data_IF_044840270936
#
_entry.id   IF_044840270936
#
_cell.length_a   1.000
_cell.length_b   1.000
_cell.length_c   1.000
_cell.angle_alpha   90.00
_cell.angle_beta   90.00
_cell.angle_gamma   90.00
#
_symmetry.space_group_name_H-M   'P 1'
#
loop_
_entity.id
_entity.type
_entity.pdbx_description
1 polymer ?
#
# COMPACT_ATOMS: atom_id res chain seq x y z
N UNK A 1 -23.11 -40.67 -42.20
CA UNK A 1 -21.84 -40.63 -41.08
C UNK A 1 -21.87 -39.38 -40.52
N UNK A 2 -22.19 -37.99 -41.05
CA UNK A 2 -22.15 -37.03 -40.48
C UNK A 2 -22.96 -36.39 -39.16
N UNK A 3 -24.18 -36.91 -39.10
CA UNK A 3 -25.42 -36.76 -38.22
C UNK A 3 -25.25 -36.55 -36.91
N UNK A 4 -24.47 -37.59 -36.30
CA UNK A 4 -24.07 -38.10 -35.23
C UNK A 4 -23.06 -37.50 -34.13
N UNK A 5 -22.30 -36.67 -35.19
CA UNK A 5 -21.21 -35.99 -34.51
C UNK A 5 -21.65 -34.70 -34.10
N UNK A 6 -22.76 -34.08 -34.47
CA UNK A 6 -23.37 -32.65 -34.28
C UNK A 6 -24.12 -32.63 -33.15
N UNK A 7 -24.88 -33.64 -32.54
CA UNK A 7 -25.72 -33.64 -31.54
C UNK A 7 -24.76 -34.02 -30.55
N UNK A 8 -23.29 -34.69 -30.46
CA UNK A 8 -22.56 -34.98 -29.28
C UNK A 8 -22.01 -33.69 -29.03
N UNK A 9 -21.73 -33.13 -30.29
CA UNK A 9 -20.69 -31.50 -29.81
C UNK A 9 -21.78 -30.43 -29.13
N UNK A 10 -23.23 -30.57 -29.23
CA UNK A 10 -23.75 -29.20 -28.79
C UNK A 10 -24.44 -29.67 -27.63
N UNK A 11 -24.74 -31.54 -27.34
CA UNK A 11 -24.35 -31.93 -25.65
C UNK A 11 -23.31 -31.52 -24.59
N UNK A 12 -21.87 -31.21 -24.99
CA UNK A 12 -21.31 -30.80 -24.61
C UNK A 12 -21.29 -29.51 -24.26
N UNK A 13 -21.49 -28.95 -25.48
CA UNK A 13 -21.67 -27.12 -25.11
C UNK A 13 -22.41 -26.60 -23.77
N UNK A 14 -23.88 -27.35 -23.66
CA UNK A 14 -25.00 -27.21 -23.20
C UNK A 14 -24.50 -27.63 -21.46
N UNK A 15 -23.53 -28.73 -21.54
CA UNK A 15 -23.09 -29.17 -20.22
C UNK A 15 -21.65 -28.08 -19.09
N UNK A 16 -21.06 -27.62 -20.23
CA UNK A 16 -20.01 -27.04 -19.96
C UNK A 16 -20.66 -25.23 -19.54
N UNK A 17 -21.95 -24.88 -20.46
CA UNK A 17 -22.65 -24.05 -20.07
C UNK A 17 -23.55 -24.30 -18.96
N UNK A 18 -24.30 -25.33 -18.38
CA UNK A 18 -24.54 -25.40 -17.33
C UNK A 18 -23.41 -25.13 -15.80
N UNK A 19 -22.53 -25.78 -15.81
CA UNK A 19 -21.16 -25.76 -15.03
C UNK A 19 -21.07 -24.67 -15.00
N UNK A 20 -20.55 -23.63 -16.20
CA UNK A 20 -20.45 -22.22 -15.85
C UNK A 20 -21.25 -21.43 -15.02
N UNK A 21 -22.44 -21.75 -15.20
CA UNK A 21 -23.64 -20.69 -14.63
C UNK A 21 -23.68 -21.57 -12.99
N UNK A 22 -23.37 -22.81 -12.75
CA UNK A 22 -23.34 -23.22 -11.42
C UNK A 22 -22.44 -22.71 -10.78
N UNK A 23 -21.11 -22.57 -11.29
CA UNK A 23 -19.73 -22.02 -10.88
C UNK A 23 -20.36 -20.34 -10.18
N UNK A 24 -20.97 -20.03 -11.41
CA UNK A 24 -21.23 -18.17 -11.02
C UNK A 24 -21.87 -18.40 -9.77
N UNK A 25 -23.16 -18.96 -9.92
CA UNK A 25 -23.92 -18.87 -8.72
C UNK A 25 -23.31 -19.28 -7.23
N UNK A 26 -22.40 -20.24 -7.21
CA UNK A 26 -21.56 -20.80 -6.44
C UNK A 26 -20.50 -19.57 -6.02
N UNK A 27 -19.90 -18.67 -6.72
CA UNK A 27 -19.08 -17.83 -6.74
C UNK A 27 -20.03 -16.71 -6.14
N UNK A 28 -21.32 -16.54 -6.55
CA UNK A 28 -22.66 -15.37 -5.45
C UNK A 28 -22.94 -15.65 -4.53
N UNK A 29 -23.02 -17.11 -4.00
CA UNK A 29 -23.14 -17.32 -2.77
C UNK A 29 -21.98 -17.43 -2.04
N UNK A 30 -20.86 -17.34 -1.73
CA UNK A 30 -19.91 -17.49 -1.62
C UNK A 30 -19.38 -15.93 -0.96
N UNK A 31 -19.41 -15.12 -2.47
CA UNK A 31 -19.42 -13.42 -2.35
C UNK A 31 -20.86 -12.90 -1.46
N UNK A 32 -22.11 -13.68 -0.94
CA UNK A 32 -22.63 -13.22 -0.24
C UNK A 32 -22.16 -13.57 1.10
N UNK A 33 -21.46 -14.98 0.97
CA UNK A 33 -20.85 -15.46 2.69
C UNK A 33 -20.04 -14.61 3.20
N UNK A 34 -18.75 -14.34 2.00
CA UNK A 34 -18.03 -13.29 2.88
C UNK A 34 -18.49 -11.71 3.22
N UNK A 35 -19.41 -11.48 2.22
CA UNK A 35 -20.12 -10.19 2.88
C UNK A 35 -20.92 -10.08 3.82
N UNK A 36 -21.17 -11.10 4.37
CA UNK A 36 -21.91 -11.54 5.80
C UNK A 36 -20.94 -11.91 6.60
N UNK A 37 -19.74 -12.29 6.55
CA UNK A 37 -18.82 -12.20 7.59
C UNK A 37 -18.03 -11.21 7.70
N UNK A 38 -18.15 -9.98 7.07
CA UNK A 38 -17.69 -8.68 7.02
C UNK A 38 -18.95 -8.21 8.16
N UNK A 39 -20.34 -7.97 7.76
CA UNK A 39 -21.19 -7.66 8.02
C UNK A 39 -21.62 -8.46 9.51
N UNK A 40 -20.86 -9.37 9.68
CA UNK A 40 -21.16 -9.93 10.50
C UNK A 40 -20.60 -9.05 12.03
N UNK A 41 -19.68 -8.24 11.88
CA UNK A 41 -19.02 -7.28 12.85
C UNK A 41 -20.16 -5.96 13.06
N UNK A 42 -21.25 -5.82 13.43
CA UNK A 42 -22.07 -4.66 13.52
C UNK A 42 -23.04 -4.99 14.60
N UNK A 43 -22.60 -3.84 15.84
CA UNK A 43 -23.00 -3.65 17.31
C UNK A 43 -22.56 -4.98 18.09
N UNK A 44 -21.66 -4.66 19.70
CA UNK A 44 -22.45 -4.36 20.35
C UNK A 44 -22.81 -2.84 21.14
N UNK A 45 -23.60 -2.21 21.62
CA UNK A 45 -24.12 -1.61 22.54
C UNK A 45 -22.55 -0.24 22.91
N UNK A 46 -23.14 0.74 22.55
CA UNK A 46 -22.33 1.74 23.69
C UNK A 46 -22.42 1.65 25.07
N UNK A 47 -21.29 0.90 25.73
CA UNK A 47 -20.39 1.35 26.80
C UNK A 47 -19.55 0.34 27.08
N UNK A 48 -18.01 0.33 26.33
CA UNK A 48 -17.11 -0.20 27.22
C UNK A 48 -16.31 0.56 27.66
N UNK A 49 -15.74 0.01 29.41
CA UNK A 49 -15.06 0.94 29.96
C UNK A 49 -14.06 1.52 29.79
N UNK A 50 -13.17 2.52 30.30
CA UNK A 50 -12.09 2.87 30.59
C UNK A 50 -10.85 1.71 30.72
N UNK A 51 -10.32 1.74 29.63
CA UNK A 51 -9.09 1.07 29.53
C UNK A 51 -8.00 2.01 28.97
N UNK A 52 -7.59 3.18 29.59
CA UNK A 52 -6.08 3.43 29.46
C UNK A 52 -5.04 2.83 29.19
N UNK A 53 -4.63 2.43 27.73
CA UNK A 53 -3.41 2.53 27.29
C UNK A 53 -2.42 3.20 28.17
N UNK A 54 -1.53 3.31 28.73
CA UNK A 54 -0.56 3.82 29.14
C UNK A 54 0.36 3.75 27.96
N UNK A 55 1.29 5.13 27.75
CA UNK A 55 2.31 4.95 26.58
C UNK A 55 3.48 4.11 27.38
N UNK A 56 4.26 3.60 26.07
CA UNK A 56 5.39 2.72 26.89
C UNK A 56 6.13 3.31 27.45
N UNK A 57 6.83 2.63 28.85
CA UNK A 57 8.03 3.18 30.07
C UNK A 57 9.18 2.76 29.26
N UNK A 58 10.21 3.68 28.72
CA UNK A 58 11.62 4.04 29.58
C UNK A 58 12.05 5.35 29.28
N UNK A 59 12.79 6.33 30.27
CA UNK A 59 13.83 7.10 30.49
C UNK A 59 14.17 8.27 29.90
N UNK A 60 14.02 8.99 30.40
CA UNK A 60 15.01 9.92 30.45
C UNK A 60 13.95 11.63 31.16
N UNK A 61 14.49 12.28 32.20
CA UNK A 61 14.30 13.24 32.77
C UNK A 61 15.18 14.48 32.59
N UNK A 62 14.98 14.94 31.23
CA UNK A 62 15.31 16.71 31.46
C UNK A 62 14.99 17.71 32.36
N UNK A 63 15.54 18.66 32.27
CA UNK A 63 14.84 19.65 32.97
C UNK A 63 14.07 20.71 32.65
N UNK A 64 12.99 21.16 33.16
CA UNK A 64 12.04 22.24 32.93
C UNK A 64 12.74 23.21 32.20
N UNK A 65 12.85 23.91 31.22
CA UNK A 65 12.52 25.43 30.89
C UNK A 65 11.87 26.38 30.71
N UNK A 66 11.62 27.33 31.39
CA UNK A 66 11.01 28.62 31.66
C UNK A 66 10.26 29.06 30.53
N UNK A 67 9.10 29.93 30.72
CA UNK A 67 7.79 30.48 30.02
C UNK A 67 9.04 31.43 28.92
N UNK A 68 8.06 31.31 27.90
CA UNK A 68 7.80 32.97 26.42
C UNK A 68 9.09 32.71 25.69
N UNK A 69 9.11 33.14 24.59
CA UNK A 69 8.04 34.55 23.96
C UNK A 69 7.20 33.95 22.52
N UNK A 70 6.30 34.48 22.25
CA UNK A 70 5.46 34.37 21.10
C UNK A 70 6.00 34.12 19.67
N UNK A 71 5.95 33.17 19.69
CA UNK A 71 7.12 32.43 18.04
C UNK A 71 5.44 32.73 16.68
N UNK A 72 6.44 33.13 15.92
CA UNK A 72 5.80 33.14 14.43
C UNK A 72 5.49 31.67 14.09
N UNK A 73 4.39 31.12 14.14
CA UNK A 73 3.81 30.19 13.13
C UNK A 73 5.04 29.72 12.08
N UNK A 74 6.31 28.71 12.31
CA UNK A 74 6.98 28.40 10.99
C UNK A 74 5.81 27.60 9.78
N UNK A 75 6.17 28.71 8.71
CA UNK A 75 5.59 28.38 7.98
C UNK A 75 5.16 26.70 7.34
N UNK A 76 6.74 26.00 7.44
CA UNK A 76 7.22 24.39 7.34
C UNK A 76 6.67 23.42 8.06
N UNK A 77 5.74 22.75 7.82
CA UNK A 77 5.02 21.21 8.14
C UNK A 77 6.52 20.60 8.66
N UNK A 78 6.49 20.15 9.89
CA UNK A 78 7.27 19.13 10.51
C UNK A 78 6.95 17.42 10.07
N UNK A 79 7.12 16.79 9.59
CA UNK A 79 6.69 15.72 8.55
C UNK A 79 7.09 14.51 9.87
N UNK A 80 5.81 13.49 10.10
CA UNK A 80 6.17 12.49 10.82
C UNK A 80 6.22 11.08 10.53
N UNK A 81 6.28 10.17 10.83
CA UNK A 81 5.42 8.75 10.59
C UNK A 81 5.12 8.37 11.91
N UNK A 82 3.85 8.27 12.29
CA UNK A 82 3.32 7.46 13.28
C UNK A 82 3.85 6.19 14.01
N UNK A 83 4.06 6.34 15.17
CA UNK A 83 3.76 4.59 15.79
C UNK A 83 2.79 3.68 15.45
N UNK A 84 2.88 2.73 15.63
CA UNK A 84 2.40 1.58 15.28
C UNK A 84 1.96 0.72 17.15
N UNK A 85 1.41 0.60 17.27
CA UNK A 85 1.47 -0.34 18.78
C UNK A 85 1.63 -1.98 18.46
N UNK A 86 2.21 -2.89 18.63
CA UNK A 86 2.42 -3.81 18.07
C UNK A 86 1.78 -5.07 17.34
N UNK A 87 0.68 -4.54 17.77
CA UNK A 87 -0.58 -5.58 17.21
C UNK A 87 -1.13 -5.19 15.56
N UNK A 88 -0.59 -6.19 14.90
CA UNK A 88 -1.20 -6.06 13.48
C UNK A 88 -2.67 -5.53 13.10
N UNK A 89 -3.44 -5.83 14.39
CA UNK A 89 -4.73 -5.43 13.84
C UNK A 89 -4.68 -3.89 14.62
N UNK A 90 -4.38 -3.42 16.00
CA UNK A 90 -3.86 -2.00 16.03
C UNK A 90 -4.15 -1.31 14.96
N UNK A 91 -5.05 0.08 14.50
CA UNK A 91 -5.16 0.92 13.39
C UNK A 91 -5.16 2.31 14.27
N UNK A 92 -4.67 2.39 15.64
CA UNK A 92 -4.21 3.41 16.12
C UNK A 92 -3.08 3.97 15.28
N UNK A 93 -3.11 5.13 15.46
CA UNK A 93 -1.90 6.04 14.83
C UNK A 93 -1.39 7.09 15.99
N UNK A 94 -0.14 7.38 16.38
CA UNK A 94 0.39 8.10 17.35
C UNK A 94 1.68 8.98 16.92
N UNK A 95 1.18 10.18 17.39
CA UNK A 95 2.26 11.55 17.71
C UNK A 95 2.25 11.72 19.06
N UNK A 96 3.58 12.08 18.86
CA UNK A 96 4.22 12.07 20.28
C UNK A 96 5.00 13.73 20.24
N UNK A 97 4.24 14.56 20.65
CA UNK A 97 4.40 15.85 20.39
C UNK A 97 5.27 17.13 21.75
N UNK A 98 6.61 17.38 21.84
CA UNK A 98 7.02 18.16 22.81
C UNK A 98 7.01 19.43 22.94
N UNK A 99 6.74 19.77 21.30
CA UNK A 99 7.11 21.25 21.50
C UNK A 99 5.69 22.01 20.45
N UNK A 100 5.19 23.25 20.59
CA UNK A 100 4.13 23.57 19.49
C UNK A 100 4.70 24.05 18.06
N UNK A 101 3.89 23.64 17.43
CA UNK A 101 4.28 23.14 16.34
C UNK A 101 3.22 22.97 14.79
N UNK A 102 3.39 22.73 13.66
CA UNK A 102 2.32 21.93 12.48
C UNK A 102 3.50 20.69 12.40
N UNK A 103 2.22 19.52 12.41
CA UNK A 103 2.96 18.15 12.30
C UNK A 103 2.42 17.40 11.47
N UNK A 104 2.52 17.36 10.50
CA UNK A 104 2.04 16.23 9.18
C UNK A 104 2.52 15.13 9.39
N UNK A 105 1.48 14.04 9.51
CA UNK A 105 1.39 12.75 9.09
C UNK A 105 1.92 12.54 7.54
N UNK A 106 2.82 11.43 7.06
CA UNK A 106 3.49 11.18 6.12
C UNK A 106 2.17 10.04 5.45
N UNK A 107 1.64 9.31 6.91
CA UNK A 107 0.67 8.10 5.79
C UNK A 107 -0.98 8.47 5.75
N UNK A 108 -1.38 9.45 6.42
CA UNK A 108 -2.95 9.47 6.44
C UNK A 108 -2.71 11.23 5.71
N UNK A 109 -1.15 12.12 5.76
CA UNK A 109 -1.31 13.40 5.20
C UNK A 109 -2.09 14.44 6.17
N UNK A 110 -2.84 13.79 7.35
CA UNK A 110 -3.44 14.67 8.72
C UNK A 110 -2.38 15.44 9.12
N UNK A 111 -2.58 16.78 9.15
CA UNK A 111 -1.73 17.80 10.21
C UNK A 111 -2.16 18.34 11.13
N UNK A 112 -1.74 18.60 12.29
CA UNK A 112 -1.90 18.86 13.88
C UNK A 112 -1.31 20.04 14.14
N UNK A 113 -2.11 20.87 14.18
CA UNK A 113 -1.21 22.36 15.26
C UNK A 113 -1.44 22.25 16.30
N UNK A 114 -0.48 22.37 17.05
CA UNK A 114 -0.03 21.96 18.16
C UNK A 114 0.66 23.48 19.02
N UNK A 115 -0.32 23.34 19.99
CA UNK A 115 -0.18 25.05 20.51
C UNK A 115 0.87 24.78 22.26
N UNK A 116 0.80 23.29 22.56
CA UNK A 116 1.76 22.92 23.76
C UNK A 116 2.06 21.17 23.15
N UNK A 117 3.07 20.94 24.46
CA UNK A 117 3.39 19.71 24.65
C UNK A 117 2.37 18.22 24.75
N UNK A 118 1.90 17.52 23.90
CA UNK A 118 0.92 16.90 23.90
C UNK A 118 1.02 14.99 23.47
N UNK A 119 0.16 14.00 23.76
CA UNK A 119 -0.01 13.14 22.88
C UNK A 119 -0.68 13.11 22.17
N UNK A 120 -1.24 12.47 20.99
CA UNK A 120 -2.20 12.76 20.07
C UNK A 120 -2.15 11.46 19.46
N UNK A 121 -3.22 10.67 19.74
CA UNK A 121 -3.49 9.72 19.03
C UNK A 121 -5.11 9.59 17.98
N UNK A 122 -5.08 8.88 17.36
CA UNK A 122 -6.19 8.58 15.98
C UNK A 122 -5.72 7.37 15.42
N UNK A 123 -7.21 7.05 15.07
CA UNK A 123 -8.11 6.37 14.18
C UNK A 123 -8.61 6.89 12.89
N UNK A 124 -8.58 5.82 11.90
CA UNK A 124 -9.78 5.76 10.57
C UNK A 124 -10.48 5.20 10.76
N UNK A 125 -11.42 5.89 10.67
CA UNK A 125 -12.92 4.74 10.82
C UNK A 125 -14.16 4.80 10.33
N UNK A 126 -14.81 4.08 9.76
CA UNK A 126 -16.17 4.41 8.56
C UNK A 126 -16.75 5.27 9.11
N UNK A 127 -17.35 5.80 7.82
CA UNK A 127 -18.62 7.05 7.34
C UNK A 127 -19.80 5.80 7.65
N UNK A 128 -20.59 6.75 8.67
CA UNK A 128 -21.97 6.82 8.34
C UNK A 128 -22.55 7.22 7.33
N UNK A 129 -22.95 6.05 5.95
CA UNK A 129 -23.29 7.07 4.65
C UNK A 129 -25.13 7.34 5.09
N UNK A 130 -25.82 6.24 5.89
CA UNK A 130 -27.13 6.93 6.40
C UNK A 130 -27.12 8.18 6.85
N UNK A 131 -26.54 8.56 8.15
CA UNK A 131 -26.27 9.54 8.87
C UNK A 131 -25.87 11.13 7.81
N UNK A 132 -25.02 10.45 6.90
CA UNK A 132 -24.99 11.82 5.97
C UNK A 132 -25.64 12.13 5.19
N UNK A 133 -26.18 11.32 4.74
CA UNK A 133 -28.00 11.10 3.40
C UNK A 133 -28.66 12.09 3.85
N UNK A 134 -28.97 11.63 5.21
CA UNK A 134 -30.15 12.68 6.18
C UNK A 134 -29.97 13.47 6.23
N UNK A 135 -28.40 14.35 6.08
CA UNK A 135 -27.87 16.19 6.10
C UNK A 135 -28.04 16.62 4.78
N UNK A 136 -27.90 15.73 3.53
CA UNK A 136 -27.68 16.33 2.23
C UNK A 136 -26.32 15.92 2.15
N UNK A 137 -25.61 15.06 2.55
CA UNK A 137 -24.05 15.10 2.58
C UNK A 137 -23.55 14.03 2.11
N UNK A 138 -21.75 13.87 1.58
CA UNK A 138 -21.47 13.21 1.26
C UNK A 138 -19.90 13.06 1.60
N UNK A 139 -19.30 12.07 2.15
CA UNK A 139 -17.51 11.94 2.65
C UNK A 139 -16.93 12.71 1.24
N UNK A 140 -15.80 13.43 1.36
CA UNK A 140 -14.61 13.93 0.80
C UNK A 140 -13.38 13.76 1.17
N UNK A 141 -13.37 12.89 2.21
CA UNK A 141 -11.86 12.31 2.92
C UNK A 141 -12.07 11.47 3.91
N UNK A 142 -11.01 10.91 4.54
CA UNK A 142 -11.31 9.70 5.73
C UNK A 142 -11.79 10.49 7.34
N UNK A 143 -12.57 9.76 7.72
CA UNK A 143 -13.14 10.15 8.94
C UNK A 143 -11.78 9.64 10.03
N UNK A 144 -11.43 10.74 10.54
CA UNK A 144 -10.33 10.74 11.92
C UNK A 144 -11.19 10.54 13.29
N UNK A 145 -11.12 9.65 13.90
CA UNK A 145 -11.35 9.58 15.70
C UNK A 145 -10.28 10.18 16.55
N UNK A 146 -10.11 10.78 16.70
CA UNK A 146 -9.17 11.73 17.46
C UNK A 146 -9.18 12.20 18.88
N UNK A 147 -8.12 12.09 19.39
CA UNK A 147 -7.97 11.86 20.97
C UNK A 147 -6.67 12.15 21.30
N UNK A 148 -6.55 13.48 22.20
CA UNK A 148 -5.60 14.46 22.71
C UNK A 148 -5.96 14.37 24.15
N UNK A 149 -5.53 14.03 25.39
CA UNK A 149 -5.58 14.00 26.68
C UNK A 149 -5.23 15.81 27.13
N UNK A 150 -4.58 16.06 26.72
CA UNK A 150 -3.51 17.45 26.99
C UNK A 150 -4.48 18.41 26.21
N UNK A 151 -5.28 18.75 25.55
CA UNK A 151 -5.96 19.30 24.78
C UNK A 151 -5.29 20.44 24.00
N UNK A 152 -3.89 19.66 23.60
CA UNK A 152 -2.81 20.85 22.69
C UNK A 152 -3.21 20.96 21.60
N UNK A 153 -4.29 20.18 20.48
CA UNK A 153 -4.12 20.45 19.30
C UNK A 153 -4.92 21.82 19.42
N UNK A 154 -5.00 22.75 18.63
CA UNK A 154 -5.84 23.59 18.59
C UNK A 154 -6.52 24.07 16.73
N UNK A 155 -5.95 23.35 15.69
CA UNK A 155 -6.25 23.49 14.70
C UNK A 155 -6.03 21.86 13.85
N UNK A 156 -7.10 21.27 12.96
CA UNK A 156 -6.83 20.43 12.29
C UNK A 156 -6.67 20.91 10.99
N UNK A 157 -5.94 19.92 10.04
CA UNK A 157 -5.95 20.33 8.29
C UNK A 157 -6.13 18.99 8.08
N UNK A 158 -7.38 18.72 7.61
CA UNK A 158 -8.12 17.49 6.86
C UNK A 158 -7.57 17.31 5.87
N UNK A 159 -7.01 16.14 5.28
CA UNK A 159 -6.77 16.14 3.74
C UNK A 159 -8.25 15.83 2.59
N UNK A 160 -8.29 16.73 1.97
CA UNK A 160 -9.48 15.79 0.75
C UNK A 160 -8.68 16.07 -0.90
N UNK A 161 -9.41 15.38 -1.78
CA UNK A 161 -9.06 15.07 -2.75
C UNK A 161 -9.81 15.50 -4.55
N UNK A 162 -10.65 16.64 -3.83
CA UNK A 162 -11.01 17.36 -5.00
C UNK A 162 -10.80 18.68 -6.11
N UNK A 163 -10.54 18.65 -6.62
CA UNK A 163 -10.22 19.21 -7.62
C UNK A 163 -11.37 20.08 -8.35
N UNK A 164 -11.20 21.19 -7.82
CA UNK A 164 -12.69 22.36 -8.01
C UNK A 164 -12.73 22.55 -9.38
N UNK A 165 -13.84 22.72 -10.12
CA UNK A 165 -13.77 23.10 -11.69
C UNK A 165 -14.18 24.90 -11.59
N UNK A 166 -14.31 25.48 -10.52
CA UNK A 166 -14.36 26.85 -10.00
C UNK A 166 -13.05 27.18 -8.86
N UNK A 167 -13.04 28.56 -9.19
CA UNK A 167 -11.64 29.10 -8.34
C UNK A 167 -11.69 28.56 -6.64
N UNK A 168 -13.05 28.14 -6.20
CA UNK A 168 -13.28 27.90 -4.80
C UNK A 168 -13.61 26.74 -4.51
N UNK A 169 -13.11 26.03 -2.98
CA UNK A 169 -14.17 24.54 -3.12
C UNK A 169 -15.27 25.04 -2.01
N UNK A 170 -15.89 26.15 -2.37
CA UNK A 170 -17.07 26.64 -1.29
C UNK A 170 -17.85 25.57 -0.76
N UNK A 171 -17.95 24.09 -1.48
CA UNK A 171 -19.02 23.13 -1.51
C UNK A 171 -18.33 22.03 -0.20
N UNK A 172 -17.22 22.56 0.31
CA UNK A 172 -16.96 21.65 1.62
C UNK A 172 -17.03 22.24 2.80
N UNK A 173 -17.22 20.94 3.50
CA UNK A 173 -17.14 21.35 5.11
C UNK A 173 -16.29 20.33 5.64
N UNK A 174 -16.24 20.48 7.30
CA UNK A 174 -15.86 19.02 8.23
C UNK A 174 -17.49 19.22 8.86
N UNK A 175 -17.56 17.34 8.94
CA UNK A 175 -18.24 16.67 9.89
C UNK A 175 -17.60 16.63 10.89
N UNK A 176 -17.90 17.03 12.30
CA UNK A 176 -17.86 16.67 13.50
C UNK A 176 -19.17 15.83 14.37
N UNK A 177 -18.31 14.45 14.19
CA UNK A 177 -19.05 13.53 14.65
C UNK A 177 -18.88 13.03 16.40
N UNK A 178 -19.68 13.29 17.07
CA UNK A 178 -19.36 13.03 18.46
C UNK A 178 -20.57 12.00 19.22
N UNK A 179 -20.68 11.91 20.37
CA UNK A 179 -21.84 11.04 20.93
C UNK A 179 -23.62 11.90 20.35
N UNK A 180 -23.43 13.04 20.69
CA UNK A 180 -24.93 13.74 20.79
C UNK A 180 -25.22 14.06 19.48
N UNK A 181 -24.31 13.54 18.17
CA UNK A 181 -24.72 13.62 17.08
C UNK A 181 -23.76 14.02 15.67
N UNK A 182 -23.87 14.73 14.51
CA UNK A 182 -23.14 15.03 13.81
C UNK A 182 -23.40 16.24 13.60
N UNK A 183 -22.61 17.34 13.66
CA UNK A 183 -22.19 18.63 13.19
C UNK A 183 -21.75 19.14 12.34
N UNK A 184 -21.75 20.21 11.53
CA UNK A 184 -20.86 20.96 10.23
C UNK A 184 -20.55 21.80 10.80
N UNK A 185 -19.11 21.72 10.35
CA UNK A 185 -17.93 23.11 10.94
C UNK A 185 -17.84 23.72 9.53
N UNK A 186 -17.50 25.13 9.57
CA UNK A 186 -17.14 25.39 8.66
C UNK A 186 -15.90 25.58 8.12
N UNK A 187 -15.00 25.62 7.33
CA UNK A 187 -13.83 25.81 7.22
C UNK A 187 -13.13 27.05 7.27
N UNK A 188 -12.13 27.12 8.29
CA UNK A 188 -11.57 28.34 8.18
C UNK A 188 -10.36 28.62 6.97
N UNK A 189 -10.01 27.73 6.25
CA UNK A 189 -9.01 28.15 5.10
C UNK A 189 -9.81 27.07 4.00
N UNK A 190 -9.87 26.41 2.86
CA UNK A 190 -9.69 25.28 1.65
C UNK A 190 -8.31 25.76 1.09
N UNK A 191 -7.44 25.04 1.30
CA UNK A 191 -6.28 25.07 -0.05
C UNK A 191 -6.44 23.68 -1.06
N UNK A 192 -5.78 23.42 -1.67
CA UNK A 192 -5.67 22.27 -2.75
C UNK A 192 -5.91 21.09 -2.04
N UNK A 193 -5.45 20.57 -1.50
CA UNK A 193 -5.35 19.05 -0.48
C UNK A 193 -6.04 19.43 0.93
N UNK A 194 -6.25 20.51 1.52
CA UNK A 194 -6.58 20.54 3.08
C UNK A 194 -7.53 21.23 3.22
N UNK A 195 -8.79 21.17 3.74
CA UNK A 195 -9.36 22.10 4.46
C UNK A 195 -9.28 21.79 6.30
N UNK A 196 -9.40 22.94 6.80
CA UNK A 196 -8.65 23.46 7.77
C UNK A 196 -9.59 24.00 8.96
N UNK A 197 -9.86 23.52 10.03
CA UNK A 197 -10.48 24.08 11.04
C UNK A 197 -9.62 24.03 12.30
N UNK A 198 -10.40 25.19 13.14
CA UNK A 198 -10.17 25.36 14.85
C UNK A 198 -11.04 23.93 14.99
N UNK A 199 -10.82 23.46 16.21
CA UNK A 199 -11.00 22.57 16.93
C UNK A 199 -11.12 22.93 18.80
N UNK A 200 -11.87 22.86 19.80
CA UNK A 200 -12.14 23.08 20.57
C UNK A 200 -12.55 21.63 21.59
N UNK A 201 -12.43 20.58 20.83
CA UNK A 201 -12.72 19.07 21.29
C UNK A 201 -12.12 18.32 20.29
N UNK A 202 -12.73 16.79 20.85
CA UNK A 202 -11.89 15.96 20.36
C UNK A 202 -12.75 14.56 20.61
N UNK A 203 -12.87 13.95 19.15
CA UNK A 203 -13.82 13.42 18.31
C UNK A 203 -13.71 12.71 17.23
N UNK A 204 -14.46 12.24 16.15
CA UNK A 204 -14.36 12.04 14.89
C UNK A 204 -14.61 13.12 13.91
N UNK A 205 -13.81 13.96 12.74
CA UNK A 205 -13.55 14.60 12.32
C UNK A 205 -12.97 14.24 10.84
N UNK A 206 -14.24 14.27 9.99
CA UNK A 206 -13.55 14.26 8.43
C UNK A 206 -14.41 15.56 7.53
N UNK A 207 -13.69 15.53 6.14
CA UNK A 207 -14.02 16.44 5.06
C UNK A 207 -15.73 16.02 4.27
N UNK A 208 -16.47 16.47 4.61
CA UNK A 208 -17.47 15.98 3.63
C UNK A 208 -17.68 17.73 2.44
N UNK A 209 -18.61 17.17 1.44
CA UNK A 209 -19.15 17.62 0.55
C UNK A 209 -20.79 17.64 0.16
N UNK A 210 -21.52 18.75 0.06
CA UNK A 210 -22.66 18.98 -0.12
C UNK A 210 -23.06 17.74 -1.49
N UNK A 211 -24.15 17.12 -1.22
CA UNK A 211 -24.67 16.06 -2.24
C UNK A 211 -24.84 16.68 -3.75
N UNK A 212 -25.20 17.76 -3.57
CA UNK A 212 -25.74 18.62 -4.39
C UNK A 212 -24.10 18.94 -5.28
N UNK A 213 -23.32 19.04 -5.28
CA UNK A 213 -21.94 19.77 -5.48
C UNK A 213 -21.90 19.07 -7.09
N UNK A 214 -21.29 20.00 -7.66
CA UNK A 214 -21.04 19.43 -9.24
C UNK A 214 -20.03 17.95 -9.04
N UNK A 215 -20.00 17.36 -10.18
CA UNK A 215 -19.16 16.01 -10.16
C UNK A 215 -17.94 16.34 -10.41
N UNK A 216 -17.05 17.24 -9.68
CA UNK A 216 -15.77 17.57 -10.11
C UNK A 216 -14.85 16.65 -9.83
N UNK A 217 -13.77 16.79 -10.42
CA UNK A 217 -12.42 15.47 -10.53
C UNK A 217 -11.82 15.41 -9.33
N UNK A 218 -11.85 14.19 -8.89
CA UNK A 218 -11.47 14.13 -8.34
C UNK A 218 -9.71 13.61 -8.23
N UNK A 219 -8.75 13.73 -7.44
CA UNK A 219 -7.30 13.10 -7.49
C UNK A 219 -7.17 11.70 -6.58
N UNK A 220 -6.99 10.22 -7.79
CA UNK A 220 -7.40 9.32 -7.44
C UNK A 220 -6.10 8.21 -7.72
N UNK A 221 -6.39 7.10 -7.21
CA UNK A 221 -5.19 6.25 -7.16
C UNK A 221 -6.00 5.08 -8.33
N UNK A 222 -5.07 4.29 -9.13
CA UNK A 222 -4.72 2.86 -9.77
C UNK A 222 -3.55 2.05 -8.99
N UNK A 223 -4.47 1.23 -8.33
CA UNK A 223 -3.98 0.70 -7.32
C UNK A 223 -3.60 -1.04 -8.33
N UNK A 224 -2.86 -1.54 -8.42
CA UNK A 224 -2.23 -3.14 -9.03
C UNK A 224 -1.92 -4.04 -7.90
N UNK A 225 -2.47 -5.39 -8.12
CA UNK A 225 -2.73 -6.60 -7.40
C UNK A 225 -2.78 -7.54 -8.45
N UNK A 226 -1.72 -8.43 -8.21
CA UNK A 226 -1.16 -9.33 -8.98
C UNK A 226 -1.44 -10.62 -8.48
N UNK A 227 -2.16 -11.74 -8.63
CA UNK A 227 -2.82 -13.10 -8.59
C UNK A 227 -1.87 -14.31 -9.46
N UNK A 228 -1.14 -14.98 -8.81
CA UNK A 228 -0.40 -15.89 -9.34
C UNK A 228 -1.08 -16.86 -9.69
N UNK A 229 -0.72 -18.01 -10.47
CA UNK A 229 -1.74 -19.30 -10.81
C UNK A 229 -1.83 -19.99 -9.76
N UNK A 230 -2.56 -20.31 -9.53
CA UNK A 230 -3.00 -21.69 -8.47
C UNK A 230 -2.26 -23.00 -9.06
N UNK A 231 -2.36 -23.47 -10.21
CA UNK A 231 -2.28 -24.90 -10.76
C UNK A 231 -1.19 -23.60 -11.92
N UNK A 232 -0.55 -24.90 -12.92
CA UNK A 232 0.04 -24.47 -13.81
C UNK A 232 -0.90 -24.40 -15.30
N UNK A 233 -2.59 -24.84 -14.82
CA UNK A 233 -3.66 -24.58 -16.12
C UNK A 233 -4.01 -23.25 -15.68
N UNK A 234 -4.22 -22.99 -14.50
CA UNK A 234 -4.93 -21.56 -14.18
C UNK A 234 -4.43 -20.39 -14.47
N UNK A 235 -5.15 -19.86 -15.27
CA UNK A 235 -4.82 -18.25 -15.05
C UNK A 235 -4.49 -16.88 -14.38
N UNK A 236 -3.34 -16.57 -14.84
CA UNK A 236 -2.75 -15.16 -14.38
C UNK A 236 -3.76 -13.93 -14.04
N UNK A 237 -3.90 -13.25 -12.74
CA UNK A 237 -5.05 -12.16 -12.40
C UNK A 237 -4.28 -11.19 -12.19
N UNK A 238 -4.75 -9.82 -12.70
CA UNK A 238 -4.44 -8.81 -11.94
C UNK A 238 -5.70 -7.76 -11.77
N UNK A 239 -6.14 -7.52 -10.35
CA UNK A 239 -6.91 -6.89 -9.54
C UNK A 239 -6.76 -5.33 -9.79
N UNK A 240 -7.55 -4.74 -10.49
CA UNK A 240 -7.35 -3.12 -10.79
C UNK A 240 -8.29 -2.64 -9.61
N UNK A 241 -7.38 -1.86 -9.33
CA UNK A 241 -8.65 -0.94 -8.41
C UNK A 241 -8.43 0.47 -8.57
N UNK A 242 -9.70 1.36 -8.81
CA UNK A 242 -9.42 2.97 -8.53
C UNK A 242 -10.07 3.22 -7.16
N UNK A 243 -9.70 4.05 -6.52
CA UNK A 243 -9.97 4.38 -5.58
C UNK A 243 -9.52 5.90 -5.03
N UNK A 244 -10.35 7.00 -4.68
CA UNK A 244 -9.95 8.10 -4.25
C UNK A 244 -8.41 8.50 -3.42
N UNK A 245 -7.75 9.52 -4.24
CA UNK A 245 -6.26 9.31 -3.55
C UNK A 245 -6.33 9.75 -1.50
N UNK A 246 -7.49 9.95 -0.99
CA UNK A 246 -7.21 9.97 0.40
C UNK A 246 -7.89 8.59 1.04
N UNK A 247 -7.86 6.97 0.66
CA UNK A 247 -7.72 6.22 0.46
C UNK A 247 -6.59 5.94 1.27
N UNK A 248 -5.67 5.43 2.75
CA UNK A 248 -4.55 4.99 3.26
C UNK A 248 -4.15 3.21 2.52
N UNK A 249 -3.30 3.55 1.70
CA UNK A 249 -2.81 2.61 1.05
C UNK A 249 -2.16 1.32 2.12
N UNK A 250 -2.28 1.65 3.32
CA UNK A 250 -1.87 0.55 4.60
C UNK A 250 -3.23 -0.31 4.30
N UNK A 251 -4.80 0.83 4.64
CA UNK A 251 -5.58 0.21 4.98
C UNK A 251 -6.24 -0.92 4.01
N UNK A 252 -5.53 -0.52 2.55
CA UNK A 252 -6.33 -1.29 0.92
C UNK A 252 -5.18 -2.74 0.99
N UNK A 253 -3.55 -2.29 1.59
CA UNK A 253 -3.03 -3.39 1.66
C UNK A 253 -3.14 -4.65 2.58
N UNK A 254 -3.58 -4.26 4.20
CA UNK A 254 -4.11 -5.58 4.58
C UNK A 254 -5.37 -5.78 4.24
N UNK A 255 -6.55 -4.99 3.95
CA UNK A 255 -7.69 -5.73 3.69
C UNK A 255 -7.36 -6.84 2.30
N UNK A 256 -6.69 -6.02 1.35
CA UNK A 256 -6.04 -7.14 0.02
C UNK A 256 -5.60 -8.61 0.80
N UNK A 257 -4.76 -8.05 2.04
CA UNK A 257 -3.90 -9.46 2.15
C UNK A 257 -4.98 -10.60 2.94
N UNK A 258 -5.72 -9.98 3.56
CA UNK A 258 -7.26 -10.44 4.68
C UNK A 258 -8.05 -11.64 3.55
N UNK A 259 -8.23 -11.11 2.16
CA UNK A 259 -9.24 -11.52 1.34
C UNK A 259 -8.58 -12.81 0.70
N UNK A 260 -6.96 -12.51 0.25
CA UNK A 260 -6.09 -13.39 -0.34
C UNK A 260 -4.64 -13.38 0.09
N UNK A 261 -3.82 -13.92 0.52
CA UNK A 261 -3.11 -13.99 0.72
C UNK A 261 -1.39 -14.00 -0.01
N UNK A 262 -1.98 -14.80 -0.94
CA UNK A 262 -1.02 -14.69 -2.48
C UNK A 262 -1.12 -13.70 -3.65
N UNK A 263 -2.07 -12.72 -3.34
CA UNK A 263 -2.14 -11.86 -4.03
C UNK A 263 -0.75 -10.61 -3.77
N UNK A 264 0.12 -10.31 -4.69
CA UNK A 264 0.71 -9.12 -4.16
C UNK A 264 0.70 -7.90 -5.12
N UNK A 265 0.97 -6.75 -4.22
CA UNK A 265 0.63 -5.30 -4.88
C UNK A 265 1.72 -5.27 -5.93
N UNK A 266 1.48 -4.30 -6.68
CA UNK A 266 2.51 -3.99 -7.52
C UNK A 266 2.56 -2.44 -8.26
N UNK A 267 4.04 -2.18 -7.42
CA UNK A 267 4.28 -0.93 -7.01
C UNK A 267 4.04 -0.19 -8.58
N UNK A 268 3.52 1.08 -9.05
CA UNK A 268 3.90 1.56 -9.68
C UNK A 268 2.98 2.75 -10.01
N UNK A 269 3.61 3.87 -10.27
CA UNK A 269 3.05 5.19 -10.12
C UNK A 269 1.38 5.71 -10.47
N UNK A 270 0.46 5.59 -9.23
CA UNK A 270 -1.08 4.98 -9.12
C UNK A 270 -1.70 6.09 -9.71
N UNK A 271 -1.29 7.64 -9.20
CA UNK A 271 -2.46 8.67 -9.48
C UNK A 271 -2.57 9.08 -11.00
N UNK A 272 -3.79 9.32 -10.65
CA UNK A 272 -4.64 9.58 -11.93
C UNK A 272 -5.42 10.87 -11.09
N UNK A 273 -6.82 10.96 -12.16
CA UNK A 273 -7.71 12.26 -11.98
C UNK A 273 -8.91 11.33 -12.36
N UNK A 274 -10.05 11.18 -11.79
CA UNK A 274 -11.17 10.77 -12.42
C UNK A 274 -12.46 11.28 -11.72
N UNK A 275 -13.41 11.19 -12.35
CA UNK A 275 -14.84 12.25 -12.25
C UNK A 275 -15.71 10.97 -11.57
N UNK A 276 -16.37 11.25 -10.29
CA UNK A 276 -17.17 10.59 -9.86
C UNK A 276 -18.78 10.11 -10.75
N UNK A 277 -18.76 8.93 -10.89
CA UNK A 277 -19.89 8.06 -11.37
C UNK A 277 -20.16 8.69 -13.18
N UNK A 278 -18.72 8.51 -13.52
CA UNK A 278 -18.45 8.20 -14.95
C UNK A 278 -17.66 7.06 -15.33
N UNK A 279 -18.34 6.58 -16.05
CA UNK A 279 -17.60 5.01 -16.97
C UNK A 279 -16.46 4.88 -17.36
N UNK A 280 -15.17 4.15 -17.04
CA UNK A 280 -13.89 4.10 -17.36
C UNK A 280 -13.58 2.77 -18.01
N UNK A 281 -13.18 2.68 -18.66
CA UNK A 281 -12.47 1.23 -19.41
C UNK A 281 -10.64 1.17 -19.61
N UNK A 282 -11.15 0.24 -18.84
CA UNK A 282 -9.44 -0.75 -18.54
C UNK A 282 -8.95 -1.39 -20.38
N UNK A 283 -7.77 -1.27 -20.80
CA UNK A 283 -7.60 -1.83 -21.65
C UNK A 283 -5.94 -2.24 -21.83
N UNK A 284 -5.32 -2.67 -22.90
CA UNK A 284 -4.29 -3.57 -23.44
C UNK A 284 -3.97 -3.10 -24.43
N UNK A 285 -2.64 -3.72 -24.80
CA UNK A 285 -2.34 -3.79 -26.26
C UNK A 285 -3.23 -4.47 -26.95
N UNK A 286 -4.39 -3.71 -28.43
CA UNK A 286 -4.41 -4.73 -29.29
C UNK A 286 -3.71 -5.77 -29.61
N UNK A 287 -3.93 -7.42 -30.01
CA UNK A 287 -3.05 -8.14 -30.90
C UNK A 287 -3.02 -9.51 -29.52
N UNK A 288 -2.92 -9.41 -28.44
CA UNK A 288 -3.01 -10.41 -27.68
C UNK A 288 -4.14 -11.08 -26.99
N UNK A 289 -4.54 -11.89 -28.38
CA UNK A 289 -5.59 -13.12 -27.88
C UNK A 289 -5.99 -13.89 -26.57
N UNK A 290 -4.96 -13.80 -25.76
CA UNK A 290 -5.45 -14.66 -24.92
C UNK A 290 -5.29 -13.26 -23.26
N UNK A 291 -5.39 -12.31 -23.28
CA UNK A 291 -5.71 -11.37 -22.50
C UNK A 291 -7.45 -11.04 -22.49
N UNK A 292 -8.28 -10.84 -21.29
CA UNK A 292 -9.46 -10.76 -21.10
C UNK A 292 -9.68 -9.79 -19.91
N UNK A 293 -10.26 -8.45 -20.09
CA UNK A 293 -10.47 -7.36 -19.12
C UNK A 293 -12.02 -7.86 -19.07
N UNK A 294 -12.40 -7.52 -17.88
CA UNK A 294 -13.41 -7.80 -17.36
C UNK A 294 -13.70 -6.34 -16.27
N UNK A 295 -15.13 -6.02 -15.68
CA UNK A 295 -16.02 -5.89 -16.99
C UNK A 295 -15.67 -4.62 -18.43
N UNK A 296 -16.38 -4.98 -18.92
CA UNK A 296 -15.40 -3.80 -20.21
C UNK A 296 -15.78 -2.36 -20.00
N UNK A 297 -16.51 -2.02 -19.37
CA UNK A 297 -16.84 -0.59 -18.30
C UNK A 297 -17.13 -1.01 -17.26
N UNK A 298 -16.64 0.26 -16.20
CA UNK A 298 -17.10 0.09 -14.68
C UNK A 298 -17.29 2.16 -13.86
N UNK A 299 -17.96 1.97 -13.33
CA UNK A 299 -17.87 3.80 -12.85
C UNK A 299 -16.71 3.61 -11.69
N UNK A 300 -16.63 4.83 -11.33
CA UNK A 300 -16.02 5.29 -10.77
C UNK A 300 -16.43 5.90 -9.52
N UNK A 301 -16.23 5.09 -8.28
CA UNK A 301 -17.19 5.42 -6.73
C UNK A 301 -15.89 6.24 -6.00
N UNK A 302 -15.83 7.29 -5.47
CA UNK A 302 -15.59 8.47 -5.07
C UNK A 302 -15.92 8.16 -3.59
N UNK A 303 -16.77 7.47 -3.19
CA UNK A 303 -17.59 7.32 -2.17
C UNK A 303 -17.01 5.94 -1.27
N UNK A 304 -16.51 4.94 -1.96
CA UNK A 304 -15.59 3.70 -1.46
C UNK A 304 -15.02 3.69 -0.80
N UNK A 305 -14.79 4.23 1.08
CA UNK A 305 -13.84 4.29 1.61
C UNK A 305 -13.45 3.07 2.02
N UNK A 306 -14.05 1.83 2.49
CA UNK A 306 -13.79 0.69 3.25
C UNK A 306 -14.30 -0.53 2.23
N UNK A 307 -14.56 -0.20 0.95
CA UNK A 307 -14.58 -1.33 0.19
C UNK A 307 -13.22 -1.86 -1.21
N UNK A 308 -12.61 -2.25 -0.47
CA UNK A 308 -10.94 -2.40 -1.81
C UNK A 308 -11.13 -3.32 -2.43
N UNK A 309 -12.70 -3.90 -3.20
CA UNK A 309 -12.44 -4.88 -4.03
C UNK A 309 -12.47 -4.49 -5.42
N UNK A 310 -11.87 -5.18 -6.66
CA UNK A 310 -11.42 -4.71 -8.07
C UNK A 310 -12.38 -4.28 -8.27
N UNK A 311 -12.03 -2.78 -9.86
CA UNK A 311 -13.03 -2.37 -10.17
C UNK A 311 -12.78 -3.50 -11.76
N UNK A 312 -11.48 -3.58 -11.82
CA UNK A 312 -11.35 -4.01 -13.73
C UNK A 312 -10.69 -5.26 -12.70
N UNK A 313 -10.83 -6.63 -13.62
CA UNK A 313 -9.95 -7.58 -13.50
C UNK A 313 -9.38 -7.90 -14.66
N UNK A 314 -8.31 -8.46 -14.73
CA UNK A 314 -7.14 -8.72 -16.01
C UNK A 314 -6.70 -10.23 -16.19
N UNK A 315 -7.35 -11.00 -17.03
CA UNK A 315 -7.32 -12.42 -16.90
C UNK A 315 -6.35 -12.97 -18.03
N UNK A 316 -5.46 -13.61 -17.87
CA UNK A 316 -4.94 -14.37 -19.08
C UNK A 316 -3.84 -15.41 -18.88
N UNK A 317 -3.89 -16.20 -19.87
CA UNK A 317 -3.05 -18.00 -19.82
C UNK A 317 -1.86 -17.82 -19.29
N UNK A 318 -0.93 -17.45 -20.56
CA UNK A 318 0.64 -17.47 -20.31
C UNK A 318 1.51 -16.14 -20.27
N UNK A 319 2.65 -17.13 -19.33
CA UNK A 319 3.30 -16.21 -18.14
C UNK A 319 3.87 -14.68 -19.44
N UNK A 320 3.99 -13.93 -18.85
CA UNK A 320 4.06 -12.19 -19.81
C UNK A 320 5.00 -11.79 -18.41
N UNK A 321 6.01 -11.14 -18.98
CA UNK A 321 7.29 -10.56 -17.99
C UNK A 321 6.66 -9.13 -18.22
N UNK A 322 6.12 -8.76 -18.50
CA UNK A 322 5.10 -6.99 -18.46
C UNK A 322 3.59 -7.08 -19.27
N UNK A 323 2.80 -6.38 -19.00
CA UNK A 323 1.74 -6.21 -19.47
C UNK A 323 1.33 -4.40 -19.76
N UNK A 324 1.03 -3.59 -20.32
CA UNK A 324 0.44 -2.58 -20.65
C UNK A 324 -0.72 -2.39 -20.55
N UNK A 325 -1.20 -1.57 -19.36
CA UNK A 325 -2.71 -0.86 -19.01
C UNK A 325 -2.77 0.51 -19.86
N UNK A 326 -3.97 0.80 -20.15
CA UNK A 326 -4.55 2.16 -20.24
C UNK A 326 -5.99 2.02 -19.60
N UNK A 327 -6.15 3.28 -18.66
CA UNK A 327 -7.61 3.30 -18.45
C UNK A 327 -7.83 4.87 -19.38
N UNK A 328 -9.29 4.84 -19.43
CA UNK A 328 -9.20 5.80 -20.25
C UNK A 328 -11.06 5.89 -19.89
N UNK A 329 -11.74 7.44 -20.16
CA UNK A 329 -12.85 7.54 -20.32
C UNK A 329 -13.70 7.35 -21.26
N UNK A 330 -14.76 7.07 -21.64
CA UNK A 330 -15.19 6.94 -23.09
C UNK A 330 -15.02 8.48 -23.97
N UNK A 331 -14.52 8.42 -25.14
CA UNK A 331 -14.56 9.33 -26.15
C UNK A 331 -12.98 10.02 -25.42
N UNK A 332 -12.29 9.94 -24.49
CA UNK A 332 -11.10 11.02 -24.34
C UNK A 332 -9.64 9.86 -24.09
N UNK A 333 -8.72 10.58 -24.55
CA UNK A 333 -7.56 9.85 -24.13
C UNK A 333 -7.12 8.94 -23.60
N UNK A 334 -6.27 8.66 -23.14
CA UNK A 334 -6.26 7.72 -21.88
C UNK A 334 -5.58 8.88 -20.52
N UNK A 335 -6.23 8.91 -19.66
CA UNK A 335 -5.62 9.22 -18.58
C UNK A 335 -4.92 8.84 -17.52
N UNK A 336 -4.29 7.29 -17.88
CA UNK A 336 -3.72 6.91 -17.05
C UNK A 336 -3.17 5.68 -18.35
N UNK A 337 -1.76 5.73 -17.91
CA UNK A 337 -1.50 4.60 -18.56
C UNK A 337 0.28 3.62 -18.47
N UNK A 338 0.40 2.38 -18.18
CA UNK A 338 1.13 1.97 -17.37
C UNK A 338 2.06 0.61 -18.14
N UNK A 339 3.52 0.67 -18.16
CA UNK A 339 3.72 -1.04 -18.28
C UNK A 339 3.94 -1.51 -17.12
N UNK A 340 3.79 -2.48 -17.02
CA UNK A 340 3.76 -3.22 -15.58
C UNK A 340 4.37 -4.59 -15.86
N UNK A 341 5.73 -4.41 -14.88
CA UNK A 341 6.35 -5.97 -14.89
C UNK A 341 6.09 -6.60 -13.88
N UNK A 342 6.34 -7.54 -14.50
CA UNK A 342 5.76 -8.99 -13.29
C UNK A 342 7.24 -9.62 -13.16
N UNK A 343 8.07 -9.63 -13.46
CA UNK A 343 9.72 -9.50 -13.52
C UNK A 343 9.87 -8.97 -12.01
N UNK A 344 10.12 -10.06 -10.54
CA UNK A 344 10.83 -9.23 -9.76
C UNK A 344 12.10 -8.78 -9.89
N UNK A 345 12.55 -8.68 -10.98
CA UNK A 345 14.17 -7.88 -10.98
C UNK A 345 14.07 -6.63 -11.51
N UNK A 346 13.14 -5.57 -11.37
CA UNK A 346 12.99 -4.48 -11.71
C UNK A 346 12.08 -3.09 -10.87
N UNK A 347 11.92 -3.65 -10.20
CA UNK A 347 11.42 -2.77 -8.85
C UNK A 347 11.81 -2.92 -8.06
N UNK A 348 12.62 -2.55 -7.34
CA UNK A 348 13.41 -2.02 -6.43
C UNK A 348 14.48 -0.86 -6.42
N UNK A 349 13.87 0.25 -6.00
CA UNK A 349 14.56 1.78 -5.47
C UNK A 349 14.32 2.25 -6.34
N UNK A 350 12.75 3.72 -5.91
CA UNK A 350 13.02 4.74 -5.78
C UNK A 350 12.29 5.31 -4.62
N UNK A 351 12.49 5.42 -3.47
CA UNK A 351 11.93 6.04 -2.41
C UNK A 351 11.27 4.78 -1.08
N UNK A 352 11.33 4.81 0.17
CA UNK A 352 10.76 3.92 0.43
C UNK A 352 9.57 4.10 0.76
N UNK A 353 8.79 3.18 1.77
CA UNK A 353 9.97 2.82 3.39
C UNK A 353 10.09 1.33 3.40
N UNK A 354 11.17 1.03 4.06
CA UNK A 354 12.29 0.11 4.31
C UNK A 354 11.36 -1.35 4.71
N UNK A 355 11.65 -2.35 3.76
CA UNK A 355 12.23 -3.63 4.51
C UNK A 355 13.63 -3.25 5.56
N UNK A 356 12.95 -2.91 6.78
CA UNK A 356 14.28 -3.28 7.83
C UNK A 356 13.74 -4.76 8.07
N UNK A 357 14.98 -6.18 8.35
CA UNK A 357 15.95 -5.88 8.63
C UNK A 357 16.55 -7.29 7.96
N UNK A 358 17.13 -7.39 7.43
CA UNK A 358 18.26 -8.40 6.66
C UNK A 358 19.50 -7.48 5.76
N UNK A 359 20.24 -7.51 6.72
CA UNK A 359 21.69 -6.94 6.78
C UNK A 359 22.31 -7.46 5.72
N UNK A 360 23.38 -6.65 5.22
CA UNK A 360 23.98 -8.03 3.58
C UNK A 360 24.44 -9.16 4.29
N UNK A 361 25.00 -9.71 5.12
CA UNK A 361 25.55 -10.51 5.87
C UNK A 361 24.15 -11.61 5.91
N UNK A 362 23.26 -11.41 7.00
CA UNK A 362 21.94 -11.58 6.69
C UNK A 362 20.94 -12.35 5.11
N UNK A 363 21.56 -11.41 4.00
CA UNK A 363 21.45 -11.44 2.83
C UNK A 363 22.17 -12.92 2.25
N UNK A 364 23.43 -12.63 2.54
CA UNK A 364 24.17 -13.57 2.04
C UNK A 364 24.05 -15.21 2.53
N UNK A 365 23.58 -15.45 3.83
CA UNK A 365 23.00 -16.23 5.01
C UNK A 365 21.81 -16.88 3.80
N UNK A 366 20.43 -16.07 3.53
CA UNK A 366 19.30 -16.58 2.60
C UNK A 366 20.16 -17.08 1.00
N UNK A 367 20.56 -16.26 0.89
CA UNK A 367 21.12 -17.17 -0.37
C UNK A 367 22.32 -17.93 -0.17
N UNK A 368 23.51 -18.41 0.95
CA UNK A 368 23.93 -19.26 0.96
C UNK A 368 23.86 -20.75 0.18
N UNK A 369 22.82 -20.92 0.19
CA UNK A 369 23.06 -22.74 -0.46
C UNK A 369 23.02 -22.80 -1.82
N UNK A 370 22.02 -21.47 -1.97
CA UNK A 370 22.13 -21.26 -4.03
C UNK A 370 23.75 -20.23 -4.56
N UNK A 371 23.98 -20.56 -3.96
CA UNK A 371 25.37 -19.64 -3.94
C UNK A 371 26.48 -20.72 -3.91
N UNK A 372 26.46 -21.74 -3.44
CA UNK A 372 27.81 -22.55 -3.12
C UNK A 372 27.40 -23.66 -4.04
N UNK A 373 25.77 -24.37 -4.86
CA UNK A 373 25.57 -24.86 -5.81
C UNK A 373 25.67 -23.83 -6.88
N UNK A 374 25.52 -22.77 -6.81
CA UNK A 374 25.71 -22.36 -8.58
C UNK A 374 26.68 -21.57 -8.72
N UNK A 375 27.75 -21.32 -8.02
CA UNK A 375 28.94 -20.45 -7.75
C UNK A 375 30.09 -21.70 -9.02
N UNK A 376 30.47 -20.87 -10.02
CA UNK A 376 31.95 -21.84 -10.66
C UNK A 376 32.97 -21.78 -9.94
N UNK A 377 34.57 -22.65 -10.17
CA UNK A 377 35.67 -22.45 -9.68
C UNK A 377 36.45 -21.36 -10.24
N UNK A 378 36.05 -20.95 -11.53
CA UNK A 378 36.43 -19.77 -11.87
C UNK A 378 36.18 -18.58 -11.23
N UNK A 379 35.10 -18.38 -11.04
CA UNK A 379 34.24 -16.63 -10.30
C UNK A 379 34.46 -16.95 -9.17
N UNK A 380 34.92 -18.01 -8.30
CA UNK A 380 35.40 -18.27 -7.22
C UNK A 380 37.14 -17.72 -6.83
N UNK A 381 37.82 -18.46 -7.46
CA UNK A 381 39.32 -17.64 -7.99
C UNK A 381 39.11 -15.87 -8.43
N UNK A 382 38.97 -15.84 -8.82
CA UNK A 382 38.51 -13.96 -8.98
C UNK A 382 38.02 -13.50 -8.00
N UNK A 383 36.68 -14.18 -7.05
CA UNK A 383 35.94 -13.56 -5.96
C UNK A 383 37.07 -13.35 -4.98
N UNK A 384 38.07 -14.27 -5.26
CA UNK A 384 38.96 -14.66 -4.21
C UNK A 384 40.08 -13.27 -4.28
N UNK A 385 40.51 -13.22 -5.39
CA UNK A 385 41.57 -12.42 -6.02
C UNK A 385 40.95 -10.85 -5.52
N UNK A 386 39.68 -10.51 -5.69
CA UNK A 386 39.17 -9.10 -5.68
C UNK A 386 38.86 -8.79 -4.32
N UNK A 387 38.71 -9.29 -3.06
CA UNK A 387 37.75 -10.03 -1.63
C UNK A 387 39.41 -9.57 -0.81
N UNK A 388 41.04 -9.82 -1.50
CA UNK A 388 42.15 -9.81 -1.22
C UNK A 388 42.40 -8.62 -1.85
N UNK A 389 41.98 -7.65 -3.07
CA UNK A 389 42.66 -6.54 -3.22
C UNK A 389 42.06 -5.46 -2.30
N UNK A 390 40.73 -5.34 -2.17
CA UNK A 390 39.88 -4.71 -1.21
C UNK A 390 40.04 -4.95 0.20
N UNK A 391 40.84 -5.72 0.91
CA UNK A 391 41.55 -5.81 2.09
C UNK A 391 40.21 -6.70 2.97
N UNK A 392 39.08 -7.22 2.57
CA UNK A 392 38.26 -7.99 3.11
C UNK A 392 38.77 -9.26 3.63
N UNK A 393 39.52 -10.07 2.62
CA UNK A 393 40.13 -11.11 3.31
C UNK A 393 41.82 -10.70 3.47
N UNK A 394 42.41 -11.62 4.11
CA UNK A 394 44.16 -11.60 3.85
C UNK A 394 44.68 -12.36 3.71
N UNK A 395 45.79 -12.84 3.08
CA UNK A 395 46.55 -13.94 2.56
C UNK A 395 46.28 -14.84 3.23
N UNK A 396 46.63 -15.53 4.36
CA UNK A 396 46.49 -16.58 5.20
C UNK A 396 45.25 -17.08 4.79
N UNK A 397 43.84 -16.00 4.79
CA UNK A 397 42.79 -16.79 4.49
C UNK A 397 42.35 -16.68 3.49
N UNK A 398 42.88 -16.61 2.43
CA UNK A 398 42.89 -16.98 1.14
C UNK A 398 43.84 -18.07 0.82
N UNK A 399 44.71 -18.73 1.36
CA UNK A 399 45.25 -19.62 1.73
C UNK A 399 44.55 -21.09 1.91
N UNK A 400 43.98 -20.64 3.10
CA UNK A 400 42.86 -21.69 3.52
C UNK A 400 41.67 -21.88 3.10
N UNK A 401 40.94 -21.09 2.05
CA UNK A 401 39.80 -21.33 1.26
C UNK A 401 40.43 -22.14 -0.21
N UNK A 402 41.71 -21.91 -0.24
CA UNK A 402 42.67 -22.72 -1.65
C UNK A 402 42.80 -23.82 -1.29
N UNK A 403 43.34 -24.35 -0.06
CA UNK A 403 42.92 -25.71 0.59
C UNK A 403 42.30 -26.79 0.61
N UNK A 404 40.73 -26.09 0.43
CA UNK A 404 39.84 -26.80 0.44
C UNK A 404 39.84 -27.60 -1.08
N UNK A 405 39.06 -28.90 -0.83
CA UNK A 405 39.15 -29.90 -1.68
C UNK A 405 38.62 -29.67 -2.63
N UNK A 406 37.10 -29.61 -2.37
CA UNK A 406 36.24 -28.97 -3.82
C UNK A 406 35.20 -27.79 -3.61
N UNK A 407 35.32 -27.60 -5.06
CA UNK A 407 34.20 -25.98 -5.14
C UNK A 407 33.82 -25.73 -4.08
N UNK A 408 32.50 -26.65 -3.75
CA UNK A 408 31.62 -26.40 -3.26
C UNK A 408 32.27 -25.69 -1.61
N UNK A 409 32.78 -26.36 -1.10
CA UNK A 409 33.56 -26.88 0.15
C UNK A 409 34.36 -25.41 0.40
N UNK A 410 35.11 -24.72 -0.54
CA UNK A 410 35.96 -23.65 -1.09
C UNK A 410 34.52 -22.44 -0.83
N UNK A 411 33.73 -22.34 -1.85
CA UNK A 411 32.43 -21.29 -1.75
C UNK A 411 31.62 -21.44 -0.25
N UNK A 412 31.39 -22.52 0.32
CA UNK A 412 30.99 -22.51 1.40
C UNK A 412 31.83 -21.82 2.59
N UNK A 413 32.94 -22.35 2.25
CA UNK A 413 34.20 -21.56 3.86
C UNK A 413 34.58 -19.86 3.46
N UNK A 414 34.20 -19.69 2.16
CA UNK A 414 34.30 -18.20 1.65
C UNK A 414 33.19 -17.61 1.88
N UNK A 415 31.78 -17.27 1.85
CA UNK A 415 30.63 -17.18 2.50
C UNK A 415 30.40 -17.16 3.55
N UNK A 416 30.79 -18.16 4.36
CA UNK A 416 31.10 -17.99 6.18
C UNK A 416 31.93 -17.24 6.90
N UNK A 417 33.19 -16.88 5.93
CA UNK A 417 34.29 -16.32 6.55
C UNK A 417 34.10 -14.66 6.42
N UNK A 418 33.24 -14.68 5.02
CA UNK A 418 32.77 -13.01 4.88
C UNK A 418 31.83 -12.78 5.34
N UNK A 419 30.36 -13.49 5.98
CA UNK A 419 29.71 -12.97 6.72
C UNK A 419 29.77 -12.76 8.03
N UNK A 420 31.09 -13.60 8.42
CA UNK A 420 31.01 -13.59 10.04
C UNK A 420 32.37 -11.98 9.76
N UNK A 421 32.57 -11.51 9.05
CA UNK A 421 33.43 -9.99 9.10
C UNK A 421 32.22 -9.29 8.93
N UNK A 422 30.88 -9.26 8.95
CA UNK A 422 30.06 -8.55 9.02
C UNK A 422 29.46 -7.84 8.16
N UNK A 423 28.58 -6.93 8.11
CA UNK A 423 27.82 -6.03 6.96
C UNK A 423 28.87 -5.79 5.61
N UNK A 424 29.73 -4.53 6.26
CA UNK A 424 30.96 -4.12 4.89
C UNK A 424 31.20 -5.14 3.89
N UNK A 425 31.79 -6.43 4.84
CA UNK A 425 32.43 -7.63 4.10
C UNK A 425 31.99 -8.30 3.25
N UNK A 426 30.50 -8.83 3.78
CA UNK A 426 29.59 -9.32 3.06
C UNK A 426 28.93 -8.17 1.77
N UNK A 427 28.64 -7.14 2.15
CA UNK A 427 28.18 -5.68 0.85
C UNK A 427 30.06 -6.18 -0.15
N UNK A 428 30.72 -6.01 0.12
CA UNK A 428 32.03 -6.30 -0.91
C UNK A 428 32.11 -7.09 -1.23
N UNK A 429 31.70 -8.48 -0.93
CA UNK A 429 31.42 -9.76 -1.39
C UNK A 429 29.91 -10.01 -2.76
N UNK A 430 29.04 -9.60 -2.18
CA UNK A 430 27.90 -9.02 -3.28
C UNK A 430 28.49 -8.51 -4.44
N UNK A 431 29.12 -6.83 -3.92
CA UNK A 431 29.54 -6.33 -5.59
C UNK A 431 29.99 -7.03 -6.00
N UNK A 432 30.99 -7.45 -5.35
CA UNK A 432 32.25 -8.26 -6.51
C UNK A 432 31.54 -9.65 -6.94
N UNK A 433 30.31 -10.04 -6.80
CA UNK A 433 30.09 -11.00 -7.32
C UNK A 433 29.24 -10.61 -8.35
N UNK A 434 28.59 -9.72 -8.17
CA UNK A 434 27.40 -8.88 -8.94
C UNK A 434 28.61 -8.74 -10.28
N UNK A 435 29.67 -7.99 -10.09
CA UNK A 435 30.63 -7.65 -11.50
C UNK A 435 31.41 -8.94 -11.72
N UNK A 436 31.47 -9.82 -11.11
CA UNK A 436 32.42 -11.15 -12.21
C UNK A 436 31.19 -12.01 -12.63
N UNK A 437 29.88 -12.32 -12.03
CA UNK A 437 28.97 -13.19 -12.72
C UNK A 437 27.44 -12.90 -12.43
N UNK A 438 27.02 -11.64 -13.48
CA UNK A 438 25.90 -10.82 -13.22
C UNK A 438 24.90 -12.13 -13.72
N UNK A 439 24.93 -13.00 -14.26
CA UNK A 439 23.84 -13.87 -14.47
C UNK A 439 23.80 -14.97 -13.22
N UNK A 440 25.07 -15.53 -12.45
CA UNK A 440 24.76 -16.37 -11.53
C UNK A 440 23.88 -15.23 -10.10
N UNK A 441 24.30 -14.27 -10.55
CA UNK A 441 23.92 -12.81 -9.33
C UNK A 441 22.71 -12.36 -9.58
N UNK A 442 21.62 -12.61 -11.04
CA UNK A 442 20.62 -12.22 -11.08
C UNK A 442 20.04 -13.85 -10.09
N UNK A 443 20.36 -14.83 -10.68
CA UNK A 443 19.85 -16.11 -10.44
C UNK A 443 19.76 -15.96 -8.66
N UNK A 444 20.71 -15.66 -7.93
CA UNK A 444 20.41 -15.11 -6.61
C UNK A 444 20.03 -14.17 -6.22
N UNK A 445 19.39 -13.24 -7.02
CA UNK A 445 18.63 -12.15 -6.62
C UNK A 445 19.24 -11.31 -5.97
N UNK A 446 20.78 -10.82 -6.14
CA UNK A 446 21.58 -9.68 -5.82
C UNK A 446 21.39 -8.29 -6.65
N UNK A 447 20.96 -8.86 -8.44
CA UNK A 447 20.37 -7.82 -9.08
C UNK A 447 19.74 -7.88 -10.16
#
# INVERSE_FOLDING_TARGET
>A
MEVRTAHVQQGVKTRKWLLAVSISQQNDEERSKILRRVRGHSSPSLSWSLISQDPPADVSNGPRAASLPNMKLQSSFEEFTPDFTGDEDDETYWLRCSSPGLYQCRVSGLVFAMKAEGDVSYRIVPWSSRLLSQQGKKPAGPLFDIRCQQQSVAQLHLPHCEIPSTDKCTYLSVAHVGDEGIEFIKAEEITETHVIINITGFSAFGVVRNENSSPDSVQALVLLFYKPPATPESDHQINVLLLPKNVGLRNVLRFRKKIDRDERFLETPPHCRLQPKRLYTLSTRPGRKSVRVQPKEAEFDAESYDNYLPTFQVVYENFMSYIKLSLRERGTNSIWKRRVCFSTAGVRRSYGPTRQNVGPSEHLKEIRTDFIEGISEPVVQSLLDKLLKTNVLSDGEREAVEGERTRRDKARLLVDMVRRKGDYASSEMIRSLCELDPFLSKHLGLI
#
